data_IF_647034319517
#
_entry.id   IF_647034319517
#
_cell.length_a   1.000
_cell.length_b   1.000
_cell.length_c   1.000
_cell.angle_alpha   90.00
_cell.angle_beta   90.00
_cell.angle_gamma   90.00
#
_symmetry.space_group_name_H-M   'P 1'
#
loop_
_entity.id
_entity.type
_entity.pdbx_description
1 polymer ?
#
# COMPACT_ATOMS: atom_id res chain seq x y z
N UNK A 1 17.32 -22.86 -79.84
CA UNK A 1 18.67 -22.25 -79.31
C UNK A 1 17.95 -21.69 -77.84
N UNK A 2 18.52 -22.18 -77.09
CA UNK A 2 17.98 -22.26 -75.85
C UNK A 2 18.67 -21.05 -74.62
N UNK A 3 18.50 -19.80 -74.24
CA UNK A 3 19.15 -19.09 -73.00
C UNK A 3 18.36 -19.00 -72.22
N UNK A 4 18.70 -20.50 -70.71
CA UNK A 4 18.64 -20.35 -69.49
C UNK A 4 18.66 -19.01 -69.16
N UNK A 5 17.76 -18.54 -68.52
CA UNK A 5 17.86 -17.37 -67.46
C UNK A 5 17.91 -18.29 -65.66
N UNK A 6 19.10 -17.92 -65.05
CA UNK A 6 19.10 -18.89 -63.84
C UNK A 6 18.95 -17.22 -62.87
N UNK A 7 17.61 -17.23 -62.44
CA UNK A 7 16.89 -16.17 -60.90
C UNK A 7 18.30 -16.44 -59.71
N UNK A 8 19.10 -16.03 -59.46
CA UNK A 8 19.45 -16.33 -57.85
C UNK A 8 18.80 -15.34 -56.61
N UNK A 9 17.88 -16.20 -56.83
CA UNK A 9 17.08 -15.64 -55.43
C UNK A 9 18.08 -15.72 -53.93
N UNK A 10 18.56 -14.36 -53.50
CA UNK A 10 18.97 -14.60 -52.50
C UNK A 10 18.00 -14.62 -51.56
N UNK A 11 17.79 -15.20 -50.54
CA UNK A 11 17.24 -15.07 -49.50
C UNK A 11 18.23 -14.31 -48.27
N UNK A 12 17.86 -13.13 -48.03
CA UNK A 12 18.24 -12.09 -46.68
C UNK A 12 17.38 -13.09 -45.63
N UNK A 13 18.22 -14.31 -44.79
CA UNK A 13 17.69 -14.02 -43.34
C UNK A 13 17.94 -12.91 -42.59
N UNK A 14 17.44 -11.63 -42.38
CA UNK A 14 17.04 -11.19 -41.50
C UNK A 14 16.97 -11.69 -40.36
N UNK A 15 18.26 -11.93 -39.47
CA UNK A 15 18.97 -12.35 -38.47
C UNK A 15 18.15 -10.93 -37.39
N UNK A 16 16.75 -11.11 -37.14
CA UNK A 16 16.70 -10.31 -35.82
C UNK A 16 17.17 -10.91 -34.43
N UNK A 17 18.06 -10.12 -33.99
CA UNK A 17 18.98 -10.24 -32.99
C UNK A 17 17.62 -10.20 -31.85
N UNK A 18 16.89 -10.82 -31.61
CA UNK A 18 16.09 -10.65 -30.29
C UNK A 18 18.07 -10.57 -29.35
N UNK A 19 17.86 -9.37 -28.89
CA UNK A 19 18.48 -9.23 -27.24
C UNK A 19 17.85 -9.41 -26.41
N UNK A 20 18.27 -10.78 -26.35
CA UNK A 20 17.98 -11.48 -24.88
C UNK A 20 18.24 -10.10 -23.89
N UNK A 21 17.58 -9.24 -23.45
CA UNK A 21 17.63 -8.80 -21.95
C UNK A 21 17.40 -9.60 -20.89
N UNK A 22 19.34 -8.91 -20.93
CA UNK A 22 19.71 -9.79 -19.76
C UNK A 22 18.90 -9.45 -18.81
N UNK A 23 18.03 -10.50 -18.01
CA UNK A 23 17.14 -10.69 -16.93
C UNK A 23 18.01 -9.62 -15.97
N UNK A 24 17.67 -8.50 -15.12
CA UNK A 24 18.49 -8.23 -13.97
C UNK A 24 17.31 -8.70 -12.81
N UNK A 25 17.73 -9.04 -11.39
CA UNK A 25 17.02 -8.68 -10.53
C UNK A 25 16.35 -7.60 -10.24
N UNK A 26 14.96 -7.58 -10.11
CA UNK A 26 14.09 -6.63 -9.57
C UNK A 26 14.72 -6.16 -7.82
N UNK A 27 15.27 -4.69 -7.75
CA UNK A 27 16.09 -4.57 -6.45
C UNK A 27 15.43 -3.03 -6.61
N UNK A 28 15.13 -2.26 -5.63
CA UNK A 28 15.47 -0.83 -5.11
C UNK A 28 17.09 -0.62 -5.35
N UNK A 29 16.82 0.10 -6.11
CA UNK A 29 18.11 0.96 -6.74
C UNK A 29 18.55 2.52 -5.96
N UNK A 30 18.23 2.25 -4.40
CA UNK A 30 18.25 3.45 -3.69
C UNK A 30 19.61 4.34 -4.02
N UNK A 31 19.99 5.34 -3.93
CA UNK A 31 21.38 6.02 -3.61
C UNK A 31 21.27 7.30 -2.48
N UNK A 32 22.09 8.01 -1.70
CA UNK A 32 22.17 8.45 -1.02
C UNK A 32 21.78 9.71 -1.43
N UNK A 33 21.23 10.78 -1.18
CA UNK A 33 20.35 11.85 -1.76
C UNK A 33 19.34 12.13 -2.96
N UNK A 34 18.98 10.53 -3.31
CA UNK A 34 17.53 10.45 -3.77
C UNK A 34 16.39 10.96 -2.42
N UNK A 35 15.50 11.62 -3.92
CA UNK A 35 13.92 12.33 -2.83
C UNK A 35 13.09 11.93 -3.93
N UNK A 36 12.15 11.63 -3.20
CA UNK A 36 10.96 11.30 -3.72
C UNK A 36 9.38 11.85 -2.64
N UNK A 37 8.21 12.10 -3.36
CA UNK A 37 7.03 12.39 -3.20
C UNK A 37 6.13 11.20 -3.36
N UNK A 38 5.76 10.68 -2.35
CA UNK A 38 4.58 9.65 -1.90
C UNK A 38 3.27 10.01 -1.67
N UNK A 39 2.41 9.95 -2.64
CA UNK A 39 1.06 9.83 -1.87
C UNK A 39 0.02 9.10 -1.90
N UNK A 40 -0.13 8.07 -0.69
CA UNK A 40 -1.14 7.14 -0.85
C UNK A 40 -3.27 7.73 -0.35
N UNK A 41 -3.30 7.22 -1.22
CA UNK A 41 -5.03 7.21 -1.89
C UNK A 41 -5.43 5.69 -1.08
N UNK A 42 -6.54 6.05 -0.04
CA UNK A 42 -7.00 4.93 0.05
C UNK A 42 -8.76 5.35 0.11
N UNK A 43 -9.73 4.21 -0.31
CA UNK A 43 -10.96 4.64 -0.33
C UNK A 43 -11.38 3.25 0.27
N UNK A 44 -12.52 3.22 1.42
CA UNK A 44 -12.91 1.98 1.92
C UNK A 44 -14.57 2.30 2.02
N UNK A 45 -15.61 1.14 1.87
CA UNK A 45 -16.64 1.41 2.00
C UNK A 45 -16.92 0.09 2.57
N UNK A 46 -17.45 0.16 3.97
CA UNK A 46 -18.75 -1.08 4.73
C UNK A 46 -19.90 -0.21 4.93
N UNK A 47 -20.62 -2.01 3.86
CA UNK A 47 -21.85 -2.31 3.98
C UNK A 47 -21.98 -3.28 5.35
N UNK A 48 -22.95 -2.71 5.98
CA UNK A 48 -23.34 -3.56 7.39
C UNK A 48 -24.82 -3.95 7.04
N UNK A 49 -25.36 -4.87 7.45
CA UNK A 49 -26.76 -5.01 7.51
C UNK A 49 -27.15 -6.50 8.41
N UNK A 50 -28.15 -5.90 9.45
CA UNK A 50 -28.61 -6.17 10.35
C UNK A 50 -30.23 -6.88 9.95
N UNK A 51 -30.56 -7.66 9.77
CA UNK A 51 -31.97 -8.09 9.46
C UNK A 51 -32.01 -7.38 7.94
N UNK A 52 -33.25 -6.35 8.15
CA UNK A 52 -33.89 -5.36 6.80
C UNK A 52 -32.65 -4.08 6.90
N UNK A 53 -32.12 -3.83 8.04
CA UNK A 53 -31.75 -2.34 7.89
C UNK A 53 -30.09 -2.83 7.40
N UNK A 54 -29.72 -2.06 6.27
CA UNK A 54 -28.51 -1.59 6.23
C UNK A 54 -27.83 -0.22 6.49
N UNK A 55 -26.74 -0.27 6.75
CA UNK A 55 -25.53 0.74 7.17
C UNK A 55 -24.50 1.05 5.99
N UNK A 56 -24.12 1.92 5.12
CA UNK A 56 -23.04 2.09 4.76
C UNK A 56 -22.60 3.18 5.30
N UNK A 57 -21.37 3.17 5.50
CA UNK A 57 -20.12 3.89 5.56
C UNK A 57 -19.16 3.86 4.56
N UNK A 58 -18.50 5.42 3.99
CA UNK A 58 -17.61 5.17 3.19
C UNK A 58 -16.90 5.98 3.89
N UNK A 59 -15.27 5.83 3.59
CA UNK A 59 -14.08 6.85 3.60
C UNK A 59 -13.38 7.09 2.60
N UNK A 60 -12.66 8.27 2.54
CA UNK A 60 -11.55 8.33 1.82
C UNK A 60 -10.08 8.81 2.71
N UNK A 61 -9.04 8.44 2.63
CA UNK A 61 -7.80 9.35 3.24
C UNK A 61 -6.80 9.11 2.00
N UNK A 62 -6.56 10.31 2.07
CA UNK A 62 -5.16 10.85 1.37
C UNK A 62 -4.19 10.91 2.39
N UNK A 63 -2.80 10.48 2.35
CA UNK A 63 -1.58 10.71 2.90
C UNK A 63 -0.77 10.85 1.81
N UNK A 64 0.11 12.26 2.14
CA UNK A 64 1.48 12.75 1.74
C UNK A 64 2.49 12.61 2.28
N UNK A 65 3.81 12.61 1.59
CA UNK A 65 5.16 11.90 2.25
C UNK A 65 6.05 12.32 0.95
N UNK A 66 7.05 13.04 2.19
CA UNK A 66 8.56 12.94 1.25
C UNK A 66 9.53 11.56 1.82
N UNK A 67 10.05 11.21 0.78
CA UNK A 67 11.02 9.91 1.54
C UNK A 67 12.45 11.04 0.88
N UNK A 68 13.64 10.99 2.27
CA UNK A 68 15.07 11.40 1.62
C UNK A 68 15.60 9.86 1.74
N UNK A 69 16.60 9.91 0.83
CA UNK A 69 17.48 8.49 1.51
C UNK A 69 18.68 9.26 1.94
N UNK A 70 19.01 9.16 3.28
CA UNK A 70 20.16 9.83 3.93
C UNK A 70 21.36 8.71 3.59
N UNK A 71 21.11 7.38 3.55
CA UNK A 71 22.64 6.69 3.29
C UNK A 71 22.03 5.22 2.62
N UNK A 72 22.81 4.33 1.71
CA UNK A 72 22.96 3.27 1.86
C UNK A 72 23.75 2.69 2.43
N UNK A 73 23.83 1.27 2.82
CA UNK A 73 25.14 0.93 2.88
C UNK A 73 24.75 -0.77 3.15
N UNK A 74 25.91 -1.59 2.73
CA UNK A 74 25.48 -3.34 2.66
C UNK A 74 24.28 -3.31 2.08
N UNK A 75 23.83 -2.88 0.64
CA UNK A 75 21.99 -2.93 0.34
C UNK A 75 21.07 -2.80 1.17
N UNK A 76 21.27 -2.05 2.53
CA UNK A 76 20.01 -1.38 3.36
C UNK A 76 20.57 0.36 3.05
N UNK A 77 19.12 0.84 2.58
CA UNK A 77 18.61 2.51 2.74
C UNK A 77 18.18 2.90 3.64
N UNK A 78 18.86 3.58 4.29
CA UNK A 78 17.89 3.95 5.51
C UNK A 78 17.71 5.67 4.89
N UNK A 79 15.97 5.86 5.20
CA UNK A 79 15.16 6.71 4.30
C UNK A 79 14.48 7.92 5.31
N UNK A 80 14.79 8.90 5.60
CA UNK A 80 14.04 9.72 6.63
C UNK A 80 12.75 9.98 5.77
N UNK A 81 11.29 9.92 6.32
CA UNK A 81 10.15 9.73 5.81
C UNK A 81 9.36 11.07 6.61
N UNK A 82 8.86 12.06 5.92
CA UNK A 82 8.19 13.05 6.68
C UNK A 82 6.79 12.88 5.71
N UNK A 83 5.44 13.16 7.10
CA UNK A 83 4.40 13.46 6.66
C UNK A 83 4.01 14.79 6.34
N UNK A 84 3.77 15.17 5.23
CA UNK A 84 3.07 16.98 4.73
C UNK A 84 2.04 17.01 4.57
N UNK A 85 1.13 16.16 4.04
CA UNK A 85 -0.43 16.33 4.29
C UNK A 85 -1.37 15.13 4.82
N UNK A 86 -2.18 14.61 5.07
CA UNK A 86 -3.43 14.43 5.32
C UNK A 86 -4.64 14.83 5.19
N UNK A 87 -5.79 13.82 4.22
CA UNK A 87 -6.89 14.59 4.36
C UNK A 87 -7.49 13.37 4.34
N UNK A 88 -9.16 13.55 4.95
CA UNK A 88 -9.90 12.44 5.24
C UNK A 88 -11.78 12.61 4.76
N UNK A 89 -12.12 12.28 4.34
CA UNK A 89 -13.71 12.05 4.35
C UNK A 89 -14.23 10.65 4.39
N UNK A 90 -15.13 11.23 5.49
CA UNK A 90 -16.22 10.15 6.42
C UNK A 90 -17.29 10.35 5.82
N UNK A 91 -17.93 9.94 5.10
CA UNK A 91 -19.75 9.60 5.10
C UNK A 91 -20.35 8.35 5.22
N UNK A 92 -21.25 8.86 6.04
CA UNK A 92 -22.25 7.80 6.64
C UNK A 92 -24.05 8.53 6.06
N UNK A 93 -24.39 7.77 4.69
CA UNK A 93 -25.30 8.34 4.53
C UNK A 93 -26.73 8.54 5.09
N UNK A 94 -26.97 6.98 6.24
CA UNK A 94 -28.13 6.88 7.04
C UNK A 94 -27.56 8.34 8.06
N UNK A 95 -26.51 9.07 8.54
CA UNK A 95 -26.60 9.94 9.42
C UNK A 95 -25.74 11.45 8.72
N UNK A 96 -25.72 11.52 7.82
CA UNK A 96 -25.46 12.95 7.51
C UNK A 96 -24.38 14.42 8.37
N UNK A 97 -25.53 14.11 9.30
CA UNK A 97 -24.69 15.04 10.39
C UNK A 97 -23.33 14.45 11.17
N UNK A 98 -22.92 13.49 11.09
CA UNK A 98 -21.78 12.96 11.33
C UNK A 98 -20.81 12.68 10.30
N UNK A 99 -20.90 13.01 9.03
CA UNK A 99 -20.27 13.81 8.02
C UNK A 99 -18.99 14.12 8.25
N UNK A 100 -17.48 13.64 8.21
CA UNK A 100 -16.24 14.38 8.67
C UNK A 100 -14.97 14.37 7.34
N UNK A 101 -15.46 15.75 7.45
CA UNK A 101 -14.03 16.21 6.44
C UNK A 101 -13.26 16.48 6.19
N UNK A 102 -12.11 16.85 6.41
CA UNK A 102 -11.05 17.62 6.20
C UNK A 102 -9.79 17.32 5.66
N UNK A 103 -8.52 18.86 5.48
CA UNK A 103 -7.67 18.84 4.59
C UNK A 103 -6.54 19.75 5.85
N UNK A 104 -5.14 18.94 6.10
CA UNK A 104 -4.58 19.47 6.75
C UNK A 104 -3.45 20.70 6.22
N UNK A 105 -3.61 20.47 4.79
CA UNK A 105 -3.36 21.43 4.16
C UNK A 105 -3.68 22.90 3.81
N UNK A 106 -5.42 22.67 3.96
CA UNK A 106 -6.41 23.74 3.83
C UNK A 106 -6.22 24.98 4.47
N UNK A 107 -6.10 26.22 3.62
CA UNK A 107 -6.21 27.53 4.70
C UNK A 107 -6.95 27.93 5.73
N UNK A 108 -6.78 28.67 6.48
CA UNK A 108 -7.24 28.64 7.93
C UNK A 108 -8.68 29.26 7.63
N UNK A 109 -8.89 30.02 6.24
CA UNK A 109 -10.08 30.46 6.50
C UNK A 109 -11.39 29.00 5.43
N UNK A 110 -10.66 28.62 5.01
CA UNK A 110 -11.46 27.04 4.49
C UNK A 110 -11.86 26.26 5.67
N UNK A 111 -10.69 26.26 6.66
CA UNK A 111 -10.83 24.95 7.63
C UNK A 111 -12.14 26.15 8.31
N UNK A 112 -12.61 27.02 8.44
CA UNK A 112 -14.18 28.09 8.81
C UNK A 112 -14.83 27.15 8.61
N UNK A 113 -15.02 26.40 7.42
CA UNK A 113 -16.14 26.23 6.61
C UNK A 113 -16.27 24.29 7.45
N UNK A 114 -15.27 24.21 8.20
CA UNK A 114 -15.64 22.51 8.41
C UNK A 114 -16.66 22.91 9.78
N UNK A 115 -16.76 21.12 9.86
CA UNK A 115 -18.00 20.92 10.92
C UNK A 115 -17.08 20.81 12.20
N UNK A 116 -18.47 21.02 12.97
CA UNK A 116 -17.22 21.01 14.15
C UNK A 116 -16.82 19.54 14.63
N UNK A 117 -17.20 18.27 14.34
CA UNK A 117 -16.72 16.82 14.38
C UNK A 117 -15.39 17.03 13.26
N UNK A 118 -15.25 17.54 12.03
CA UNK A 118 -14.01 17.70 11.26
C UNK A 118 -13.09 18.54 12.10
N UNK A 119 -13.26 19.95 12.68
CA UNK A 119 -12.48 20.75 13.21
C UNK A 119 -11.78 20.02 14.64
N UNK A 120 -12.51 19.29 15.01
CA UNK A 120 -12.11 18.22 16.58
C UNK A 120 -10.92 17.09 16.19
N UNK A 121 -11.21 16.70 14.89
CA UNK A 121 -10.47 15.70 14.63
C UNK A 121 -9.46 16.48 13.95
N UNK A 122 -9.55 17.37 12.71
CA UNK A 122 -8.16 18.18 12.68
C UNK A 122 -7.41 18.38 13.62
N UNK A 123 -8.05 19.40 14.39
CA UNK A 123 -6.86 19.44 16.27
C UNK A 123 -6.49 18.42 16.48
N UNK A 124 -6.84 16.95 16.00
CA UNK A 124 -5.67 16.18 16.77
C UNK A 124 -4.61 15.62 15.94
N UNK A 125 -5.05 15.95 14.23
CA UNK A 125 -4.42 15.24 13.27
C UNK A 125 -3.32 15.65 12.82
N UNK A 126 -3.73 17.38 12.88
CA UNK A 126 -2.46 18.09 12.73
C UNK A 126 -1.17 18.16 12.79
N UNK A 127 -1.06 17.69 14.30
CA UNK A 127 0.19 18.17 14.74
C UNK A 127 0.92 16.89 14.10
N UNK A 128 0.40 15.74 13.71
CA UNK A 128 0.96 14.86 12.48
C UNK A 128 1.83 14.89 11.43
N UNK A 129 1.34 15.84 10.92
CA UNK A 129 1.92 16.59 10.08
C UNK A 129 3.92 17.39 10.13
N UNK A 130 4.42 16.91 9.39
CA UNK A 130 6.16 17.35 10.13
C UNK A 130 6.33 16.11 10.67
N UNK A 131 5.70 15.35 10.91
CA UNK A 131 6.34 14.27 11.81
C UNK A 131 7.37 13.65 10.73
N UNK A 132 8.74 13.27 11.43
CA UNK A 132 9.93 12.34 10.76
C UNK A 132 9.82 11.20 11.13
N UNK A 133 10.44 9.66 10.25
CA UNK A 133 10.56 8.48 10.97
C UNK A 133 11.63 8.32 9.92
N UNK A 134 12.64 7.36 10.61
CA UNK A 134 13.76 6.31 9.63
C UNK A 134 13.12 5.16 9.39
N UNK A 135 13.58 4.67 8.04
CA UNK A 135 12.98 3.83 7.51
C UNK A 135 14.47 3.06 7.04
N UNK A 136 14.47 2.17 7.42
CA UNK A 136 15.55 0.87 6.87
C UNK A 136 15.18 -0.34 6.45
N UNK A 137 15.58 -0.17 4.87
CA UNK A 137 14.54 -0.85 3.90
C UNK A 137 15.77 -1.76 3.36
N UNK A 138 15.85 -3.21 3.17
CA UNK A 138 16.59 -3.80 2.25
C UNK A 138 16.47 -3.22 0.82
N UNK A 139 17.45 -3.87 -0.56
CA UNK A 139 17.30 -3.81 -1.76
C UNK A 139 16.32 -4.33 -2.02
N UNK A 140 15.77 -5.51 -1.74
CA UNK A 140 14.34 -6.09 -1.90
C UNK A 140 13.63 -5.73 -1.14
N UNK A 141 13.08 -4.83 -0.68
CA UNK A 141 12.03 -3.93 0.18
C UNK A 141 11.15 -4.65 1.13
N UNK A 142 12.41 -5.01 1.79
CA UNK A 142 12.12 -5.51 2.71
C UNK A 142 12.32 -4.48 4.06
N UNK A 143 11.32 -4.15 5.00
CA UNK A 143 11.26 -3.12 5.85
C UNK A 143 12.22 -3.97 7.06
N UNK A 144 12.76 -3.60 7.36
CA UNK A 144 14.06 -3.91 8.74
C UNK A 144 13.63 -3.62 9.89
N UNK A 145 13.54 -2.42 10.16
CA UNK A 145 13.46 -1.21 11.12
C UNK A 145 12.73 0.28 10.89
N UNK A 146 11.83 0.64 11.79
CA UNK A 146 11.49 1.54 11.75
C UNK A 146 11.91 2.64 12.84
N UNK A 147 11.76 3.81 13.52
CA UNK A 147 12.45 4.39 14.18
C UNK A 147 11.57 5.77 13.99
N UNK A 148 11.16 6.53 15.44
CA UNK A 148 10.52 7.84 15.36
C UNK A 148 11.99 8.77 15.60
N UNK A 149 11.99 9.76 14.95
CA UNK A 149 13.00 10.78 15.54
C UNK A 149 12.55 11.51 17.26
N UNK A 150 13.37 12.01 17.93
CA UNK A 150 13.57 12.13 19.27
C UNK A 150 12.23 13.15 18.85
N UNK A 151 12.09 14.07 18.34
CA UNK A 151 10.83 15.39 17.96
C UNK A 151 9.50 14.68 17.88
N UNK A 152 9.49 13.89 16.62
CA UNK A 152 8.16 13.18 16.59
C UNK A 152 7.71 12.37 18.04
N UNK A 153 8.72 11.66 18.33
CA UNK A 153 8.29 10.58 19.76
C UNK A 153 7.49 11.82 20.91
N UNK A 154 8.05 12.78 20.71
CA UNK A 154 7.50 13.91 21.84
C UNK A 154 6.40 14.05 21.52
N UNK A 155 5.95 14.27 19.94
CA UNK A 155 4.85 14.71 19.15
C UNK A 155 3.62 13.77 19.82
N UNK A 156 3.84 12.87 19.36
CA UNK A 156 3.24 11.16 19.70
C UNK A 156 2.64 11.36 20.82
N UNK A 157 3.79 11.25 21.80
CA UNK A 157 3.60 11.10 23.40
C UNK A 157 2.25 12.43 23.96
N UNK A 158 2.74 13.65 22.87
CA UNK A 158 1.38 14.56 23.55
C UNK A 158 0.48 14.30 23.15
N UNK A 159 0.07 13.83 22.17
CA UNK A 159 -1.30 13.09 21.52
C UNK A 159 -2.13 12.64 23.02
N UNK A 160 -3.42 12.88 22.49
CA UNK A 160 -4.54 12.64 23.36
C UNK A 160 -5.05 10.61 23.50
N UNK A 161 -5.06 10.62 24.58
CA UNK A 161 -4.98 9.06 24.38
C UNK A 161 -6.13 8.31 23.66
N UNK A 162 -6.49 8.71 22.97
CA UNK A 162 -7.27 8.40 21.58
C UNK A 162 -6.45 6.93 20.98
N UNK A 163 -6.74 5.92 22.09
CA UNK A 163 -5.49 4.76 21.59
C UNK A 163 -5.17 4.77 20.07
N UNK A 164 -5.93 5.03 19.36
CA UNK A 164 -5.76 4.15 17.74
C UNK A 164 -4.74 4.53 17.22
N UNK A 165 -4.57 6.62 17.34
CA UNK A 165 -4.00 6.95 16.31
C UNK A 165 -2.24 7.11 16.98
N UNK A 166 -2.10 7.22 18.70
CA UNK A 166 -0.51 6.81 18.95
C UNK A 166 -0.03 5.21 18.33
N UNK A 167 -1.06 4.27 18.71
CA UNK A 167 -0.57 3.04 18.57
C UNK A 167 0.03 2.99 16.81
N UNK A 168 -1.03 3.81 15.85
CA UNK A 168 -0.64 3.68 14.34
C UNK A 168 0.51 4.24 14.03
N UNK A 169 0.61 5.09 14.64
CA UNK A 169 1.89 6.14 14.87
C UNK A 169 3.17 5.67 15.17
N UNK A 170 2.81 4.87 16.28
CA UNK A 170 4.07 3.98 16.90
C UNK A 170 4.89 3.14 15.43
N UNK A 171 6.49 3.19 16.06
CA UNK A 171 7.10 2.28 15.12
C UNK A 171 6.87 0.70 15.27
N UNK A 172 6.16 0.24 16.17
CA UNK A 172 5.44 -0.86 15.52
C UNK A 172 4.25 -0.66 14.93
N UNK A 173 4.03 -0.11 14.93
CA UNK A 173 1.88 0.43 13.71
C UNK A 173 2.64 0.99 12.78
N UNK A 174 3.76 1.73 12.56
CA UNK A 174 4.75 2.49 11.15
C UNK A 174 5.33 1.36 10.72
N UNK A 175 5.59 -0.08 11.51
CA UNK A 175 6.52 -1.13 10.44
C UNK A 175 5.21 -1.90 9.80
N UNK A 176 4.10 -2.20 10.53
CA UNK A 176 2.79 -2.82 10.15
C UNK A 176 2.19 -2.40 8.72
N UNK A 177 2.10 -1.01 9.03
CA UNK A 177 1.80 -0.27 7.66
C UNK A 177 2.45 -0.16 6.26
N UNK A 178 4.09 0.22 7.21
CA UNK A 178 4.97 -0.06 5.68
C UNK A 178 4.44 -1.09 4.92
N UNK A 179 4.80 -2.10 6.07
CA UNK A 179 5.38 -3.55 5.47
C UNK A 179 4.08 -4.45 4.95
N UNK A 180 2.64 -3.30 5.17
CA UNK A 180 1.60 -4.07 4.70
C UNK A 180 1.72 -3.89 3.17
N UNK A 181 2.23 -2.36 3.03
CA UNK A 181 2.09 -1.95 1.44
C UNK A 181 3.45 -2.03 0.80
N UNK A 182 4.54 -2.91 1.40
CA UNK A 182 5.82 -3.32 0.73
C UNK A 182 5.93 -4.20 -0.28
N UNK A 183 6.73 -4.08 -1.36
CA UNK A 183 6.53 -5.45 -2.03
C UNK A 183 7.92 -6.07 -2.05
N UNK A 184 7.98 -7.38 -1.56
CA UNK A 184 9.18 -8.35 -1.38
C UNK A 184 9.54 -8.82 -2.97
N UNK A 185 10.95 -7.69 -3.48
CA UNK A 185 10.84 -8.53 -4.86
C UNK A 185 12.01 -9.69 -4.27
N UNK A 186 11.87 -10.83 -5.57
CA UNK A 186 12.74 -12.09 -4.69
C UNK A 186 14.42 -11.83 -5.67
N UNK A 187 14.88 -12.66 -5.32
CA UNK A 187 16.39 -12.65 -5.25
C UNK A 187 16.93 -13.07 -6.89
N UNK A 188 15.66 -13.77 -7.47
CA UNK A 188 16.54 -14.40 -8.29
C UNK A 188 15.99 -13.20 -9.43
N UNK A 189 17.02 -13.48 -10.88
CA UNK A 189 16.12 -12.29 -11.96
C UNK A 189 14.48 -12.73 -12.08
N UNK A 190 13.68 -11.99 -12.66
CA UNK A 190 12.63 -12.27 -13.04
C UNK A 190 12.10 -11.82 -14.58
N UNK A 191 11.72 -12.93 -15.57
CA UNK A 191 11.44 -13.05 -16.84
C UNK A 191 10.06 -13.09 -16.51
N UNK A 192 9.29 -12.54 -17.55
CA UNK A 192 8.02 -11.79 -18.22
C UNK A 192 7.70 -13.65 -18.26
N UNK A 193 6.08 -13.53 -17.39
CA UNK A 193 5.55 -14.82 -16.71
C UNK A 193 5.97 -15.03 -15.41
N UNK A 194 7.02 -14.82 -14.84
CA UNK A 194 7.95 -15.32 -13.65
C UNK A 194 6.44 -14.64 -12.52
N UNK A 195 6.51 -15.79 -11.33
CA UNK A 195 5.70 -15.13 -10.56
C UNK A 195 6.70 -16.02 -9.39
N UNK A 196 5.80 -14.79 -7.98
CA UNK A 196 7.04 -15.56 -6.88
C UNK A 196 5.65 -15.27 -6.01
N UNK A 197 5.89 -15.17 -4.14
CA UNK A 197 4.91 -15.23 -3.45
C UNK A 197 5.61 -14.29 -2.07
N UNK A 198 4.79 -14.01 -1.49
CA UNK A 198 5.33 -13.52 0.05
C UNK A 198 4.11 -13.64 0.68
N UNK A 199 4.28 -14.37 2.19
CA UNK A 199 3.36 -15.07 3.37
C UNK A 199 4.13 -13.64 4.17
N UNK A 200 2.68 -13.08 4.84
CA UNK A 200 3.06 -12.68 6.31
C UNK A 200 1.56 -13.01 7.43
N UNK A 201 2.35 -13.05 8.22
CA UNK A 201 1.00 -13.50 9.45
C UNK A 201 0.57 -11.99 9.51
N UNK A 202 -0.31 -11.51 9.93
CA UNK A 202 -1.78 -10.33 10.04
C UNK A 202 -2.62 -10.95 11.13
N UNK A 203 -2.77 -9.97 12.44
CA UNK A 203 -4.13 -10.07 13.23
C UNK A 203 -4.84 -9.12 12.81
N UNK A 204 -6.00 -9.17 12.61
CA UNK A 204 -7.11 -8.83 12.30
C UNK A 204 -8.17 -8.56 13.49
N UNK A 205 -9.38 -8.35 13.20
CA UNK A 205 -10.74 -8.47 14.00
C UNK A 205 -11.30 -9.46 14.36
N UNK A 206 -11.04 -10.07 13.17
CA UNK A 206 -11.48 -11.71 12.72
C UNK A 206 -10.86 -12.61 13.31
N UNK A 207 -9.56 -12.37 13.45
CA UNK A 207 -8.70 -13.08 14.41
C UNK A 207 -7.65 -12.91 13.46
N UNK A 208 -6.92 -14.25 13.39
CA UNK A 208 -5.37 -14.54 13.14
C UNK A 208 -5.71 -15.31 11.81
N UNK A 209 -4.48 -14.67 10.81
CA UNK A 209 -4.37 -15.09 9.39
C UNK A 209 -3.25 -15.18 8.65
N UNK A 210 -2.81 -16.14 8.12
CA UNK A 210 -1.71 -15.95 6.92
C UNK A 210 -2.29 -15.57 5.74
N UNK A 211 -1.47 -13.76 5.57
CA UNK A 211 -1.56 -13.55 4.30
C UNK A 211 -0.61 -14.01 3.28
N UNK A 212 -0.83 -14.38 2.14
CA UNK A 212 -0.46 -14.80 1.03
C UNK A 212 -0.42 -13.23 -0.04
N UNK A 213 0.58 -12.87 -0.70
CA UNK A 213 0.39 -12.05 -2.06
C UNK A 213 1.01 -13.04 -2.94
N UNK A 214 0.77 -13.26 -3.92
CA UNK A 214 0.93 -13.62 -5.42
C UNK A 214 1.26 -12.80 -6.13
N UNK A 215 2.74 -12.34 -6.70
CA UNK A 215 2.93 -11.84 -8.03
C UNK A 215 3.59 -12.15 -8.94
N UNK A 216 3.00 -11.28 -10.45
CA UNK A 216 3.07 -11.82 -11.66
C UNK A 216 3.69 -10.65 -12.55
N UNK A 217 4.81 -10.95 -13.24
CA UNK A 217 5.26 -10.35 -13.87
C UNK A 217 4.57 -10.48 -15.68
N UNK A 218 3.15 -9.82 -16.10
CA UNK A 218 2.38 -9.58 -16.84
C UNK A 218 2.71 -8.96 -18.69
N UNK A 219 3.98 -8.04 -18.54
CA UNK A 219 4.04 -7.49 -19.20
C UNK A 219 5.31 -6.00 -19.04
N UNK A 220 4.75 -4.81 -19.73
CA UNK A 220 5.57 -4.02 -19.94
C UNK A 220 4.44 -2.53 -20.52
N UNK A 221 4.27 -1.41 -19.47
CA UNK A 221 3.70 -0.63 -20.12
C UNK A 221 4.29 0.72 -19.94
N UNK A 222 3.93 1.50 -21.44
CA UNK A 222 4.64 3.03 -21.29
C UNK A 222 3.86 3.74 -20.69
N UNK A 223 4.46 4.53 -19.88
CA UNK A 223 3.91 5.62 -18.86
C UNK A 223 4.83 7.32 -18.79
N UNK A 224 4.04 8.35 -19.92
CA UNK A 224 5.03 9.57 -19.66
C UNK A 224 6.60 9.48 -20.61
N UNK A 225 6.26 8.35 -20.98
CA UNK A 225 7.27 7.94 -22.43
C UNK A 225 8.46 7.09 -21.42
N UNK A 226 8.24 6.37 -19.77
CA UNK A 226 8.91 6.01 -19.83
C UNK A 226 8.05 4.33 -20.05
N UNK A 227 9.20 3.15 -19.83
CA UNK A 227 9.06 1.93 -19.92
C UNK A 227 8.46 1.57 -18.50
N UNK A 228 7.62 0.50 -18.07
CA UNK A 228 7.87 0.34 -16.61
C UNK A 228 7.18 -1.14 -16.79
N UNK A 229 7.70 -2.13 -15.68
CA UNK A 229 7.29 -3.54 -15.70
C UNK A 229 6.12 -3.61 -15.27
N UNK A 230 4.84 -4.09 -15.43
CA UNK A 230 3.60 -4.59 -15.24
C UNK A 230 3.77 -5.72 -14.20
N UNK A 231 3.14 -5.71 -13.19
CA UNK A 231 3.09 -6.52 -12.21
C UNK A 231 1.79 -6.99 -11.36
N UNK A 232 1.21 -7.73 -11.98
CA UNK A 232 0.12 -8.06 -10.96
C UNK A 232 -0.13 -9.15 -9.29
N UNK A 233 -0.92 -8.53 -8.99
CA UNK A 233 -0.79 -9.03 -7.38
C UNK A 233 -2.48 -9.99 -7.21
N UNK A 234 -2.02 -11.09 -6.72
CA UNK A 234 -3.05 -11.67 -6.44
C UNK A 234 -3.47 -11.63 -4.64
N UNK A 235 -3.68 -11.34 -3.64
CA UNK A 235 -3.93 -11.76 -2.41
C UNK A 235 -4.70 -12.98 -1.77
N UNK A 236 -4.97 -13.30 -0.99
CA UNK A 236 -5.28 -14.35 0.03
C UNK A 236 -5.47 -14.46 1.62
N UNK A 237 -6.42 -14.56 2.08
CA UNK A 237 -6.15 -14.89 3.36
C UNK A 237 -6.53 -15.92 4.00
N UNK A 238 -6.05 -16.41 4.63
CA UNK A 238 -6.04 -18.22 4.91
C UNK A 238 -6.15 -18.18 6.74
N UNK A 239 -6.71 -18.47 7.38
CA UNK A 239 -7.30 -18.28 8.98
C UNK A 239 -6.15 -19.34 9.33
N UNK A 240 -5.65 -19.23 10.78
CA UNK A 240 -3.99 -19.81 10.77
C UNK A 240 -5.11 -20.69 12.02
N UNK A 241 -4.94 -22.32 11.74
CA UNK A 241 -5.30 -22.82 12.51
C UNK A 241 -4.85 -22.65 13.98
N UNK A 242 -5.37 -22.12 14.92
CA UNK A 242 -4.78 -22.58 16.36
C UNK A 242 -5.08 -23.70 17.40
N UNK A 243 -4.20 -24.43 17.41
CA UNK A 243 -4.42 -26.18 18.36
C UNK A 243 -5.01 -25.52 19.19
N UNK A 244 -5.07 -24.42 20.05
CA UNK A 244 -5.28 -24.06 21.69
C UNK A 244 -6.69 -23.05 21.41
N UNK A 245 -7.63 -23.61 21.81
CA UNK A 245 -8.65 -22.87 22.82
C UNK A 245 -8.16 -22.03 23.90
N UNK A 246 -7.68 -20.73 23.48
CA UNK A 246 -6.91 -20.06 24.54
C UNK A 246 -8.52 -19.33 25.21
N UNK A 247 -8.76 -20.09 27.08
CA UNK A 247 -9.56 -19.39 27.38
C UNK A 247 -9.30 -17.80 27.63
N UNK A 248 -9.76 -17.10 26.54
CA UNK A 248 -9.39 -15.75 26.83
C UNK A 248 -10.55 -15.20 26.83
N UNK A 249 -11.09 -15.08 27.82
CA UNK A 249 -12.47 -14.25 28.39
C UNK A 249 -12.62 -13.34 27.18
N UNK A 250 -11.97 -12.58 26.16
CA UNK A 250 -12.45 -11.78 25.55
C UNK A 250 -12.41 -11.75 24.07
N UNK A 251 -12.12 -12.94 23.35
CA UNK A 251 -12.75 -13.31 21.85
C UNK A 251 -14.12 -13.37 21.54
N UNK A 252 -15.08 -13.11 22.47
CA UNK A 252 -16.38 -12.96 22.41
C UNK A 252 -16.96 -12.42 21.12
N UNK A 253 -16.69 -12.57 19.84
CA UNK A 253 -16.72 -12.01 18.77
C UNK A 253 -16.55 -13.27 18.32
N UNK A 254 -17.17 -14.68 17.90
CA UNK A 254 -17.27 -15.28 17.05
C UNK A 254 -17.75 -15.11 15.65
N UNK A 255 -16.95 -13.66 15.15
CA UNK A 255 -17.16 -13.43 14.05
C UNK A 255 -16.21 -14.49 12.70
N UNK A 256 -16.86 -14.85 11.89
CA UNK A 256 -16.15 -15.70 10.49
C UNK A 256 -16.06 -14.92 9.88
N UNK A 257 -15.00 -15.25 8.98
CA UNK A 257 -14.12 -14.62 7.38
C UNK A 257 -15.56 -15.58 6.53
N UNK A 258 -16.18 -14.90 5.77
CA UNK A 258 -16.85 -15.88 4.91
C UNK A 258 -16.02 -15.77 3.54
N UNK A 259 -15.84 -14.82 3.23
CA UNK A 259 -14.69 -14.74 1.90
C UNK A 259 -13.63 -13.36 1.77
N UNK A 260 -12.78 -13.63 1.12
CA UNK A 260 -11.84 -12.23 0.44
C UNK A 260 -11.18 -12.68 -0.37
N UNK A 261 -11.25 -11.48 -1.60
CA UNK A 261 -11.14 -11.36 -2.64
C UNK A 261 -10.07 -9.87 -3.30
N UNK A 262 -9.04 -10.21 -3.77
CA UNK A 262 -8.37 -8.93 -3.85
C UNK A 262 -7.47 -9.10 -5.19
N UNK A 263 -7.14 -7.96 -5.78
CA UNK A 263 -6.66 -8.30 -6.96
C UNK A 263 -5.41 -6.45 -6.75
N UNK A 264 -4.71 -6.32 -6.89
CA UNK A 264 -3.49 -5.05 -7.26
C UNK A 264 -2.58 -5.50 -9.19
N UNK A 265 -2.30 -4.13 -9.10
CA UNK A 265 -1.48 -3.99 -10.62
C UNK A 265 -0.23 -3.11 -9.32
N UNK A 266 1.04 -3.35 -9.84
CA UNK A 266 2.03 -2.63 -9.61
C UNK A 266 3.03 -2.36 -10.81
N UNK A 267 3.33 -0.48 -11.06
CA UNK A 267 4.07 -0.09 -12.27
C UNK A 267 5.77 -0.03 -11.42
N UNK A 268 6.62 -0.92 -12.34
CA UNK A 268 8.32 -0.60 -11.19
C UNK A 268 8.73 -0.19 -12.67
N UNK A 269 9.66 0.44 -12.39
CA UNK A 269 11.11 1.01 -13.12
C UNK A 269 12.30 0.78 -12.62
N UNK A 270 11.85 -0.83 -13.16
CA UNK A 270 13.73 -1.69 -13.57
C UNK A 270 14.54 -0.80 -13.42
N UNK A 271 14.77 -0.19 -14.40
CA UNK A 271 16.03 0.85 -14.44
C UNK A 271 16.52 2.32 -13.63
N UNK A 272 15.66 2.28 -13.28
CA UNK A 272 15.74 3.46 -12.16
C UNK A 272 15.26 2.80 -10.88
N UNK A 273 14.75 1.55 -10.87
CA UNK A 273 15.17 0.76 -9.16
C UNK A 273 14.33 0.94 -8.45
N UNK A 274 12.64 1.68 -8.61
CA UNK A 274 11.88 1.80 -7.41
C UNK A 274 10.51 1.38 -8.20
N UNK A 275 9.64 1.13 -7.26
CA UNK A 275 8.07 1.35 -7.29
C UNK A 275 7.39 2.70 -7.56
N UNK A 276 7.25 3.19 -9.20
CA UNK A 276 6.43 4.17 -9.45
C UNK A 276 5.18 4.08 -8.86
N UNK A 277 4.32 3.39 -9.15
CA UNK A 277 2.70 3.11 -8.75
C UNK A 277 2.15 1.86 -8.03
N UNK A 278 1.35 1.75 -7.64
CA UNK A 278 0.87 0.45 -7.20
C UNK A 278 -0.63 0.76 -6.79
N UNK A 279 -1.82 -0.01 -7.35
CA UNK A 279 -2.86 -0.01 -7.36
C UNK A 279 -3.38 -1.24 -6.37
N UNK A 280 -4.36 -1.57 -5.25
CA UNK A 280 -4.64 -2.65 -4.92
C UNK A 280 -6.25 -2.59 -4.69
N UNK A 281 -6.94 -3.41 -4.80
CA UNK A 281 -8.38 -3.26 -4.52
C UNK A 281 -9.17 -4.52 -3.44
N UNK A 282 -9.50 -4.97 -2.71
CA UNK A 282 -10.35 -5.89 -1.64
C UNK A 282 -11.46 -5.86 -1.54
N UNK A 283 -12.29 -7.22 -1.45
CA UNK A 283 -13.52 -7.01 -0.94
C UNK A 283 -13.70 -8.71 0.42
N UNK A 284 -13.72 -7.75 1.34
CA UNK A 284 -13.90 -8.71 2.82
C UNK A 284 -15.20 -8.82 3.22
N UNK A 285 -16.04 -9.91 3.33
CA UNK A 285 -17.43 -10.78 3.52
C UNK A 285 -17.16 -10.98 5.07
N UNK A 286 -17.59 -10.81 5.87
CA UNK A 286 -17.56 -11.40 7.25
C UNK A 286 -19.02 -11.46 8.04
N UNK A 287 -19.24 -12.48 9.03
CA UNK A 287 -20.31 -12.99 9.45
C UNK A 287 -19.95 -12.46 11.05
N UNK A 288 -21.41 -12.05 11.91
CA UNK A 288 -20.82 -11.87 13.30
C UNK A 288 -22.31 -11.86 13.91
N UNK A 289 -22.39 -13.24 14.91
CA UNK A 289 -23.35 -13.37 16.09
C UNK A 289 -23.76 -11.89 16.86
N UNK A 290 -25.28 -11.11 17.09
CA UNK A 290 -25.58 -10.36 17.96
C UNK A 290 -26.77 -10.94 18.16
N UNK A 291 -26.80 -11.21 19.68
CA UNK A 291 -27.88 -11.54 20.31
C UNK A 291 -28.59 -13.01 19.54
N UNK A 292 -29.82 -12.67 19.12
CA UNK A 292 -30.02 -13.63 18.16
C UNK A 292 -30.40 -13.82 16.57
N UNK A 293 -29.38 -12.31 16.40
CA UNK A 293 -29.32 -12.34 14.85
C UNK A 293 -27.95 -12.15 14.39
N UNK A 294 -27.83 -12.46 12.84
CA UNK A 294 -26.39 -12.30 12.39
C UNK A 294 -26.15 -10.69 12.13
N UNK A 295 -25.21 -10.60 12.31
CA UNK A 295 -24.55 -9.01 11.56
C UNK A 295 -23.91 -9.39 10.16
N UNK A 296 -23.74 -9.42 9.04
CA UNK A 296 -23.36 -9.65 7.97
C UNK A 296 -22.59 -8.20 7.59
N UNK A 297 -21.39 -8.12 7.14
CA UNK A 297 -20.56 -7.13 6.93
C UNK A 297 -19.43 -7.03 5.47
N UNK A 298 -19.81 -6.17 4.79
CA UNK A 298 -19.31 -6.38 3.13
C UNK A 298 -17.96 -5.35 3.66
N UNK A 299 -17.03 -5.70 3.24
CA UNK A 299 -15.37 -4.26 3.35
C UNK A 299 -15.13 -4.24 2.08
N UNK A 300 -15.37 -3.04 1.61
CA UNK A 300 -14.45 -3.01 -0.18
C UNK A 300 -13.60 -1.75 0.48
N UNK A 301 -12.27 -2.08 0.07
CA UNK A 301 -11.28 -1.45 -0.23
C UNK A 301 -10.11 -1.25 -1.28
N UNK A 302 -10.18 0.72 -1.60
CA UNK A 302 -9.18 0.54 -2.68
C UNK A 302 -8.11 1.26 -2.18
N UNK A 303 -6.94 0.46 -2.58
CA UNK A 303 -5.54 1.67 -2.35
C UNK A 303 -4.61 1.64 -3.65
N UNK A 304 -4.45 3.19 -3.43
CA UNK A 304 -3.04 3.62 -4.38
C UNK A 304 -2.34 4.49 -4.21
N UNK A 305 -1.22 3.76 -4.36
CA UNK A 305 0.59 4.49 -4.22
C UNK A 305 0.92 4.97 -5.42
N UNK A 306 1.76 6.57 -5.53
CA UNK A 306 2.69 7.12 -6.59
C UNK A 306 3.82 7.41 -5.72
N UNK A 307 4.63 6.95 -6.57
CA UNK A 307 6.18 7.61 -6.02
C UNK A 307 6.99 8.29 -7.16
N UNK A 308 6.65 9.32 -7.20
CA UNK A 308 7.65 10.21 -7.74
C UNK A 308 8.87 10.51 -7.45
N UNK A 309 10.29 10.54 -8.34
CA UNK A 309 11.74 10.86 -7.98
C UNK A 309 11.66 11.87 -8.44
N UNK A 310 12.08 13.25 -7.25
CA UNK A 310 12.30 14.17 -7.34
C UNK A 310 13.66 14.67 -8.33
N UNK A 311 13.60 14.88 -9.22
CA UNK A 311 15.31 15.19 -10.16
C UNK A 311 15.71 16.57 -9.16
N UNK A 312 16.90 17.02 -9.01
CA UNK A 312 17.33 17.72 -8.53
C UNK A 312 17.36 18.96 -10.03
N UNK A 313 17.35 20.41 -9.88
CA UNK A 313 17.40 21.35 -11.05
C UNK A 313 18.65 21.72 -10.74
N UNK A 314 19.38 21.21 -11.63
CA UNK A 314 20.86 21.91 -11.69
C UNK A 314 21.03 23.46 -12.25
#
# INVERSE_FOLDING_TARGET
MNLLAHVLAATLFGLVSQSLAQSQPMSWKLAAGDRFEVTLNQTSSANTKVESRKTLIENATTLEMSWDVLKVAGGVATIEQSILGISLDVNNPAVPIQAISFDTSASEEDAKEYSKPSKALLKQIKPLVGLKFNVMMASNGEIKEVTLTPESAEVINQLPDTVRIRQLFSPQGLTEILGASAILFPEKPIEAGASWSDDKSVTTALGDFTRRRVYTVVGSKTVDGQELTEIQMEPTLVPKQTDEKKDSVESSLDSKLISFTGSGMLLVDVDGGYLKSSSFENELKSERPYREKTIETAVKNQIRMTINKLVEEK
#
